data_IF_917943343057
#
_entry.id   IF_917943343057
#
_cell.length_a   1.000
_cell.length_b   1.000
_cell.length_c   1.000
_cell.angle_alpha   90.00
_cell.angle_beta   90.00
_cell.angle_gamma   90.00
#
_symmetry.space_group_name_H-M   'P 1'
#
loop_
_entity.id
_entity.type
_entity.pdbx_description
1 polymer ?
#
# COMPACT_ATOMS: atom_id res chain seq x y z
N UNK A 1 13.25 15.79 6.09
CA UNK A 1 12.88 14.41 5.48
C UNK A 1 11.46 14.03 5.25
N UNK A 2 10.93 13.56 4.37
CA UNK A 2 10.09 13.46 3.43
C UNK A 2 9.11 11.76 3.67
N UNK A 3 9.73 11.51 4.50
CA UNK A 3 9.68 10.15 5.12
C UNK A 3 8.43 10.21 6.15
N UNK A 4 7.11 9.12 5.82
CA UNK A 4 6.53 8.71 7.13
C UNK A 4 6.05 7.42 7.13
N UNK A 5 5.85 6.87 7.94
CA UNK A 5 5.52 5.34 8.50
C UNK A 5 3.84 5.33 8.84
N UNK A 6 3.02 4.12 8.49
CA UNK A 6 2.18 4.31 9.45
C UNK A 6 2.07 2.69 9.83
N UNK A 7 1.49 2.28 11.17
CA UNK A 7 1.33 1.38 11.48
C UNK A 7 -0.32 1.05 12.59
N UNK A 8 -0.79 0.04 12.23
CA UNK A 8 -2.43 -0.04 12.41
C UNK A 8 -3.18 -1.60 12.38
N UNK A 9 -4.07 -1.71 13.01
CA UNK A 9 -4.03 -2.54 13.61
C UNK A 9 -6.13 -3.03 13.06
N UNK A 10 -6.21 -4.43 12.29
CA UNK A 10 -7.10 -4.41 11.85
C UNK A 10 -8.52 -4.54 13.06
N UNK A 11 -7.91 -5.28 13.87
CA UNK A 11 -8.81 -5.06 15.27
C UNK A 11 -9.38 -4.02 16.42
N UNK A 12 -8.84 -3.15 15.61
CA UNK A 12 -8.91 -1.38 16.63
C UNK A 12 -10.55 -1.06 16.52
N UNK A 13 -11.05 -1.73 15.54
CA UNK A 13 -12.78 -1.04 14.86
C UNK A 13 -13.64 -1.14 15.95
N UNK A 14 -14.16 -0.83 16.68
CA UNK A 14 -15.76 -1.04 17.46
C UNK A 14 -16.64 -0.59 16.34
N UNK A 15 -17.32 -1.95 16.44
CA UNK A 15 -18.61 -2.52 16.21
C UNK A 15 -18.97 -2.31 14.67
N UNK A 16 -18.36 -1.89 13.85
CA UNK A 16 -18.62 -2.07 12.25
C UNK A 16 -17.91 -2.47 11.60
N UNK A 17 -18.53 -3.78 11.51
CA UNK A 17 -17.87 -5.13 10.94
C UNK A 17 -17.34 -4.39 8.65
N UNK A 18 -17.48 -3.71 8.81
CA UNK A 18 -17.89 -3.62 7.20
C UNK A 18 -17.06 -2.17 6.85
N UNK A 19 -16.11 -1.57 7.79
CA UNK A 19 -15.83 -0.44 7.40
C UNK A 19 -14.36 -0.24 6.65
N UNK A 20 -14.14 0.40 5.67
CA UNK A 20 -12.60 0.67 5.10
C UNK A 20 -11.86 1.59 5.51
N UNK A 21 -10.71 1.44 5.95
CA UNK A 21 -10.03 2.03 6.78
C UNK A 21 -8.97 2.83 5.62
N UNK A 22 -9.17 4.19 6.12
CA UNK A 22 -8.44 5.07 4.62
C UNK A 22 -7.62 5.89 5.31
N UNK A 23 -6.11 5.62 4.96
CA UNK A 23 -4.87 6.29 5.41
C UNK A 23 -4.55 6.90 4.50
N UNK A 24 -3.93 8.23 4.85
CA UNK A 24 -3.24 9.19 3.99
C UNK A 24 -1.85 9.37 4.30
N UNK A 25 -0.75 9.38 3.27
CA UNK A 25 0.30 9.66 3.68
C UNK A 25 1.31 10.78 2.37
N UNK A 26 1.11 11.90 3.06
CA UNK A 26 1.74 12.70 2.42
C UNK A 26 3.11 12.91 2.32
N UNK A 27 3.39 11.52 1.59
CA UNK A 27 5.21 11.74 2.31
C UNK A 27 5.98 11.26 0.54
N UNK A 28 7.09 11.31 -0.03
CA UNK A 28 7.44 10.49 -1.25
C UNK A 28 8.35 9.19 -0.49
N UNK A 29 8.33 8.62 0.42
CA UNK A 29 8.58 7.46 0.94
C UNK A 29 8.40 7.26 2.34
N UNK A 30 8.11 6.05 2.86
CA UNK A 30 7.55 5.70 3.91
C UNK A 30 7.62 3.81 3.86
N UNK A 31 7.14 3.36 5.16
CA UNK A 31 6.38 1.59 4.90
C UNK A 31 4.99 1.87 5.84
N UNK A 32 4.25 0.97 5.58
CA UNK A 32 3.05 0.70 5.68
C UNK A 32 3.17 -0.60 6.79
N UNK A 33 2.07 -0.98 7.86
CA UNK A 33 2.20 -2.35 8.78
C UNK A 33 0.81 -2.39 9.24
N UNK A 34 0.30 -3.81 8.73
CA UNK A 34 -0.94 -3.68 9.41
C UNK A 34 -0.96 -4.83 10.10
N UNK A 35 -1.52 -5.08 11.27
CA UNK A 35 -1.56 -6.13 12.17
C UNK A 35 -2.59 -6.62 12.14
N UNK A 36 -3.02 -8.01 12.17
CA UNK A 36 -4.31 -8.78 12.07
C UNK A 36 -5.11 -7.77 11.03
N UNK A 37 -5.01 -8.19 9.52
CA UNK A 37 -5.97 -7.87 8.33
C UNK A 37 -7.40 -8.17 8.85
N UNK A 38 -7.85 -7.28 8.89
CA UNK A 38 -9.42 -7.34 8.60
C UNK A 38 -10.19 -6.21 7.94
N UNK A 39 -11.00 -7.43 6.92
CA UNK A 39 -12.06 -6.78 5.93
C UNK A 39 -11.02 -5.38 5.29
N UNK A 40 -10.95 -4.32 4.70
CA UNK A 40 -10.26 -3.98 4.37
C UNK A 40 -9.72 -2.74 4.25
N UNK A 41 -8.06 -2.41 3.82
CA UNK A 41 -7.34 -0.62 4.05
C UNK A 41 -7.37 -0.02 2.93
N UNK A 42 -6.98 1.28 2.87
CA UNK A 42 -6.71 1.74 1.73
C UNK A 42 -6.05 2.78 1.62
N UNK A 43 -4.68 2.91 1.56
CA UNK A 43 -3.43 3.74 1.02
C UNK A 43 -3.63 4.81 0.53
N UNK A 44 -3.55 5.59 0.38
CA UNK A 44 -3.66 7.05 -0.45
C UNK A 44 -1.86 8.03 -0.38
N UNK A 45 -1.18 6.95 -0.97
CA UNK A 45 0.31 8.12 -1.14
C UNK A 45 0.06 9.24 -1.85
N UNK A 46 0.73 10.17 -1.69
CA UNK A 46 1.13 11.36 -2.31
C UNK A 46 2.20 11.96 -2.02
N UNK A 47 2.94 12.86 -2.73
CA UNK A 47 4.17 13.43 -2.61
C UNK A 47 3.89 15.08 -1.88
N UNK A 48 4.92 15.43 -1.05
CA UNK A 48 4.58 16.56 0.00
C UNK A 48 4.32 17.73 -1.20
N UNK A 49 5.47 17.87 -2.00
CA UNK A 49 5.36 18.75 -2.97
C UNK A 49 4.75 18.74 -3.98
N UNK A 50 3.51 19.12 -4.47
CA UNK A 50 2.45 19.13 -5.79
C UNK A 50 2.81 19.87 -6.48
N UNK A 51 3.71 19.11 -7.51
CA UNK A 51 4.28 20.45 -8.79
C UNK A 51 3.95 19.92 -9.92
N UNK A 52 3.59 20.60 -11.11
CA UNK A 52 2.89 20.30 -12.59
C UNK A 52 3.55 19.13 -13.11
N UNK A 53 5.07 18.93 -12.83
CA UNK A 53 5.62 17.88 -12.88
C UNK A 53 5.10 16.22 -12.52
N UNK A 54 4.07 16.56 -11.94
CA UNK A 54 3.43 15.38 -11.11
C UNK A 54 3.12 14.26 -12.02
N UNK A 55 3.06 14.18 -13.56
CA UNK A 55 2.78 13.12 -14.47
C UNK A 55 3.67 12.23 -14.96
N UNK A 56 4.82 12.45 -14.01
CA UNK A 56 5.98 11.64 -14.20
C UNK A 56 6.27 10.81 -13.62
N UNK A 57 5.22 10.53 -12.22
CA UNK A 57 5.67 10.01 -10.95
C UNK A 57 5.40 8.68 -10.92
N UNK A 58 6.40 7.96 -10.39
CA UNK A 58 6.06 5.76 -10.58
C UNK A 58 5.99 5.55 -8.80
N UNK A 59 5.01 5.11 -8.24
CA UNK A 59 5.13 4.83 -6.86
C UNK A 59 5.71 3.31 -7.03
N UNK A 60 6.29 2.93 -6.54
CA UNK A 60 7.03 1.55 -5.92
C UNK A 60 6.96 1.13 -4.92
N UNK A 61 6.63 -0.09 -4.51
CA UNK A 61 6.26 -0.78 -3.33
C UNK A 61 7.06 -2.24 -3.24
N UNK A 62 7.62 -2.76 -1.83
CA UNK A 62 8.37 -3.89 -1.93
C UNK A 62 7.77 -4.00 -0.19
N UNK A 63 7.33 -5.20 -0.60
CA UNK A 63 6.47 -6.21 0.45
C UNK A 63 8.07 -6.74 1.80
N UNK A 64 7.28 -6.57 2.94
CA UNK A 64 8.37 -7.36 3.87
C UNK A 64 8.39 -8.97 3.74
N UNK A 65 9.57 -9.17 4.61
CA UNK A 65 9.82 -10.67 4.25
C UNK A 65 8.55 -11.69 4.58
N UNK A 66 8.35 -10.83 5.50
CA UNK A 66 7.50 -11.41 6.49
C UNK A 66 5.73 -11.22 6.59
N UNK A 67 5.79 -10.23 4.88
CA UNK A 67 4.39 -10.14 4.78
C UNK A 67 3.36 -10.64 4.10
N UNK A 68 2.52 -10.84 5.19
CA UNK A 68 1.49 -12.03 4.93
C UNK A 68 -0.35 -11.35 5.80
N UNK A 69 -0.94 -12.08 4.94
CA UNK A 69 -2.61 -12.06 5.41
C UNK A 69 -3.32 -10.78 4.52
N UNK A 70 -2.83 -10.38 3.46
CA UNK A 70 -3.19 -9.95 2.41
C UNK A 70 -3.42 -9.81 0.90
N UNK A 71 -4.09 -9.63 0.34
CA UNK A 71 -3.79 -9.29 -0.77
C UNK A 71 -3.59 -7.58 -1.07
N UNK A 72 -2.66 -7.03 -1.54
CA UNK A 72 -2.39 -5.53 -2.70
C UNK A 72 -3.11 -5.53 -3.56
N UNK A 73 -3.63 -4.22 -4.38
CA UNK A 73 -4.61 -4.53 -5.57
C UNK A 73 -4.61 -2.55 -6.03
N UNK A 74 -4.01 -2.65 -6.79
CA UNK A 74 -4.45 -1.10 -7.25
C UNK A 74 -5.36 -0.93 -8.58
N UNK A 75 -6.22 0.06 -8.61
CA UNK A 75 -7.25 0.62 -9.52
C UNK A 75 -6.53 0.76 -10.68
N UNK A 76 -7.16 0.43 -12.05
CA UNK A 76 -6.59 0.39 -13.44
C UNK A 76 -7.91 0.29 -14.14
N UNK A 77 -8.38 1.41 -14.68
CA UNK A 77 -9.53 1.40 -15.90
C UNK A 77 -10.61 1.06 -15.13
N UNK A 78 -10.85 1.55 -13.47
CA UNK A 78 -12.08 1.21 -12.77
C UNK A 78 -11.76 0.07 -11.97
N UNK A 79 -11.14 -1.31 -12.72
CA UNK A 79 -11.58 -2.03 -12.10
C UNK A 79 -9.65 -2.60 -11.05
N UNK A 80 -9.73 -3.36 -9.87
CA UNK A 80 -8.88 -3.81 -8.73
C UNK A 80 -7.86 -4.74 -9.85
N UNK A 81 -6.97 -4.55 -9.60
CA UNK A 81 -5.97 -5.11 -10.05
C UNK A 81 -4.66 -6.09 -8.99
N UNK A 82 -4.63 -6.93 -8.65
CA UNK A 82 -3.16 -7.97 -7.83
C UNK A 82 -2.15 -7.20 -8.32
N UNK A 83 -1.35 -6.94 -7.54
CA UNK A 83 -0.31 -6.53 -7.45
C UNK A 83 0.79 -7.77 -6.78
N UNK A 84 0.18 -7.29 -5.04
CA UNK A 84 0.98 -8.72 -4.29
C UNK A 84 -0.13 -9.81 -4.09
N UNK A 85 0.14 -10.89 -4.85
CA UNK A 85 -0.47 -11.64 -4.20
C UNK A 85 -0.69 -12.40 -2.96
N UNK A 86 -1.13 -12.69 -2.06
CA UNK A 86 -1.32 -13.55 -0.95
C UNK A 86 -0.28 -14.80 -1.06
N UNK A 87 0.31 -15.30 -0.23
CA UNK A 87 1.00 -16.88 -0.26
C UNK A 87 1.84 -17.30 -1.69
N UNK A 88 2.09 -15.90 -2.08
CA UNK A 88 3.31 -15.94 -3.37
C UNK A 88 4.74 -15.82 -2.63
N UNK A 89 5.66 -16.35 -2.58
CA UNK A 89 7.02 -16.51 -2.15
C UNK A 89 7.90 -16.10 -2.76
N UNK A 90 7.89 -13.87 -2.64
CA UNK A 90 8.81 -13.09 -3.77
C UNK A 90 9.59 -12.16 -2.69
N UNK A 91 10.17 -12.89 -2.30
CA UNK A 91 11.25 -12.15 -1.40
C UNK A 91 11.84 -10.89 -2.40
N UNK A 92 12.19 -9.58 -1.96
CA UNK A 92 12.93 -9.06 -2.28
C UNK A 92 12.20 -8.03 -3.89
N UNK A 93 11.05 -8.68 -4.45
CA UNK A 93 10.30 -8.15 -5.19
C UNK A 93 9.70 -7.01 -5.18
N UNK A 94 9.97 -5.66 -6.48
CA UNK A 94 9.53 -4.15 -6.44
C UNK A 94 8.69 -4.66 -7.21
N UNK A 95 7.48 -3.74 -6.81
CA UNK A 95 6.46 -3.52 -8.28
C UNK A 95 6.02 -2.25 -8.06
N UNK A 96 6.09 -1.68 -9.08
CA UNK A 96 6.16 -0.22 -9.73
C UNK A 96 5.38 0.18 -10.52
N UNK A 97 4.26 1.12 -10.16
CA UNK A 97 3.03 1.19 -11.13
C UNK A 97 2.60 3.30 -11.12
N UNK A 98 2.05 3.57 -11.84
CA UNK A 98 1.65 5.35 -11.79
C UNK A 98 1.51 5.71 -11.24
N UNK A 99 1.45 7.04 -10.66
CA UNK A 99 0.90 7.77 -9.69
C UNK A 99 -0.11 7.79 -9.57
N UNK A 100 -1.16 7.94 -10.66
CA UNK A 100 -2.33 7.41 -11.19
C UNK A 100 -2.93 6.76 -10.69
N UNK A 101 -2.26 5.60 -10.17
CA UNK A 101 -2.65 4.16 -9.28
C UNK A 101 -2.55 4.74 -7.95
N UNK A 102 -1.85 5.44 -7.34
CA UNK A 102 -1.30 5.70 -5.91
C UNK A 102 -1.81 5.70 -5.11
N UNK A 103 -3.60 4.52 -4.99
CA UNK A 103 -4.05 4.09 -4.18
C UNK A 103 -4.11 2.48 -3.88
N UNK A 104 -3.89 2.11 -3.50
CA UNK A 104 -3.61 1.03 -2.87
C UNK A 104 -4.58 0.15 -1.80
N UNK A 105 -5.39 -1.15 -2.39
CA UNK A 105 -6.49 -1.62 -1.96
C UNK A 105 -5.49 -2.30 -1.29
N UNK A 106 -6.04 -3.00 0.15
CA UNK A 106 -4.98 -4.25 0.83
C UNK A 106 -6.30 -4.66 1.72
N UNK A 107 -6.75 -5.69 1.26
CA UNK A 107 -8.06 -6.59 1.45
C UNK A 107 -7.46 -8.39 2.15
N UNK A 108 -8.15 -8.05 3.35
CA UNK A 108 -7.61 -9.60 4.53
C UNK A 108 -8.01 -11.00 3.13
N UNK A 109 -7.29 -11.41 3.99
CA UNK A 109 -7.40 -13.20 2.84
C UNK A 109 -7.37 -14.14 3.94
N UNK A 110 -7.63 -13.87 5.18
CA UNK A 110 -6.67 -14.09 6.10
C UNK A 110 -8.81 -15.14 6.74
N UNK A 111 -9.17 -16.20 7.23
CA UNK A 111 -9.79 -16.48 7.39
C UNK A 111 -10.42 -16.59 9.07
N UNK A 112 -9.21 -16.59 9.45
CA UNK A 112 -9.02 -16.54 11.47
C UNK A 112 -8.21 -15.40 11.76
N UNK A 113 -8.58 -14.87 13.01
CA UNK A 113 -7.78 -14.14 13.92
C UNK A 113 -6.45 -13.98 13.94
N UNK A 114 -5.65 -15.02 13.63
CA UNK A 114 -4.12 -15.40 13.42
C UNK A 114 -3.40 -13.88 13.26
N UNK A 115 -2.28 -14.25 14.52
CA UNK A 115 -1.59 -13.04 14.35
C UNK A 115 -0.74 -13.01 13.10
N UNK A 116 -1.17 -12.18 11.63
CA UNK A 116 -0.19 -11.59 10.64
C UNK A 116 -0.05 -10.36 10.26
N UNK A 117 0.68 -9.79 9.87
CA UNK A 117 1.41 -8.78 9.39
C UNK A 117 1.31 -8.64 8.04
N UNK A 118 0.64 -7.47 7.57
CA UNK A 118 0.59 -6.77 6.17
C UNK A 118 1.39 -5.93 6.00
N UNK A 119 2.43 -5.92 4.92
CA UNK A 119 4.01 -5.10 5.56
C UNK A 119 4.38 -4.57 4.49
N UNK A 120 5.07 -3.70 3.82
CA UNK A 120 5.80 -2.81 2.78
C UNK A 120 6.27 -1.63 2.74
N UNK A 121 7.79 -1.14 2.05
CA UNK A 121 8.30 0.19 1.97
C UNK A 121 7.68 0.65 1.01
N UNK A 122 7.53 1.70 0.50
CA UNK A 122 6.64 2.37 -0.69
C UNK A 122 7.66 3.24 -0.85
N UNK A 123 8.13 4.06 -2.20
CA UNK A 123 9.04 5.30 -2.43
C UNK A 123 8.23 5.66 -3.84
N UNK A 124 8.22 7.07 -3.78
CA UNK A 124 7.51 7.87 -5.21
C UNK A 124 8.82 8.74 -5.78
N UNK A 125 9.18 7.96 -7.06
CA UNK A 125 9.91 8.18 -7.74
C UNK A 125 9.94 9.31 -8.72
N UNK A 126 10.22 10.61 -9.21
CA UNK A 126 10.19 10.92 -10.43
C UNK A 126 10.71 10.90 -11.12
N UNK A 127 10.39 10.28 -12.25
CA UNK A 127 10.76 10.18 -13.82
C UNK A 127 11.53 11.65 -14.16
N UNK A 128 12.73 12.19 -13.93
CA UNK A 128 13.34 13.28 -14.47
C UNK A 128 13.39 12.87 -16.08
N UNK A 129 12.86 13.01 -16.94
CA UNK A 129 13.44 12.59 -18.09
C UNK A 129 14.99 13.17 -17.92
N UNK A 130 16.06 12.19 -18.17
CA UNK A 130 17.73 12.63 -18.81
C UNK A 130 16.94 13.01 -20.66
N UNK A 131 17.15 14.98 -20.35
CA UNK A 131 17.62 15.54 -21.12
C UNK A 131 18.60 15.31 -22.17
#
# INVERSE_FOLDING_TARGET
>A
SDLCNWKGSGLTHENHAKDVEQVYLRCSEGSVEWLYPTGALVINLRPNTLTSVNKHFTVCIKPFTDSKGANIYVEKSGELNVVVPEGEDQPHKVYCFSLEQRRLYIENSQLDISRKITGFQYELISQRTLS
#
